data_IF_611820737246
#
_entry.id   IF_611820737246
#
_cell.length_a   1.000
_cell.length_b   1.000
_cell.length_c   1.000
_cell.angle_alpha   90.00
_cell.angle_beta   90.00
_cell.angle_gamma   90.00
#
_symmetry.space_group_name_H-M   'P 1'
#
loop_
_entity.id
_entity.type
_entity.pdbx_description
1 polymer ?
#
# COMPACT_ATOMS: atom_id res chain seq x y z
N UNK A 1 58.53 -51.38 43.53
CA UNK A 1 59.37 -50.45 43.39
C UNK A 1 59.71 -49.96 42.74
N UNK A 2 58.73 -48.65 42.91
CA UNK A 2 59.09 -47.17 43.47
C UNK A 2 59.48 -46.38 41.96
N UNK A 3 58.79 -45.79 41.33
CA UNK A 3 58.13 -43.83 41.48
C UNK A 3 59.67 -43.88 41.04
N UNK A 4 59.53 -42.29 40.56
CA UNK A 4 58.93 -40.86 40.35
C UNK A 4 59.44 -40.25 39.21
N UNK A 5 58.43 -39.38 38.35
CA UNK A 5 58.51 -38.07 38.03
C UNK A 5 58.07 -37.69 37.04
N UNK A 6 56.98 -36.52 37.30
CA UNK A 6 56.28 -35.68 36.79
C UNK A 6 56.85 -34.07 36.52
N UNK A 7 56.33 -33.70 35.79
CA UNK A 7 56.35 -32.02 35.53
C UNK A 7 56.90 -31.54 34.39
N UNK A 8 56.32 -30.83 33.36
CA UNK A 8 55.63 -30.04 32.96
C UNK A 8 56.65 -29.07 31.85
N UNK A 9 55.72 -28.95 30.69
CA UNK A 9 56.09 -27.31 30.31
C UNK A 9 54.42 -27.50 28.97
N UNK A 10 54.01 -26.50 29.29
CA UNK A 10 52.44 -26.02 28.81
C UNK A 10 52.38 -25.31 27.25
N UNK A 11 52.30 -25.66 26.10
CA UNK A 11 52.34 -24.75 24.95
C UNK A 11 51.65 -24.01 25.07
N UNK A 12 52.10 -23.01 24.54
CA UNK A 12 51.83 -21.59 24.49
C UNK A 12 50.64 -21.23 23.76
N UNK A 13 49.56 -21.24 24.34
CA UNK A 13 48.30 -20.07 23.04
C UNK A 13 48.42 -19.23 23.06
N UNK A 14 48.35 -18.63 21.83
CA UNK A 14 47.81 -17.13 21.80
C UNK A 14 47.00 -16.54 22.25
N UNK A 15 46.87 -15.31 22.61
CA UNK A 15 45.45 -14.76 22.79
C UNK A 15 44.65 -14.61 21.84
N UNK A 16 43.27 -15.17 22.69
CA UNK A 16 42.11 -15.31 21.92
C UNK A 16 41.43 -14.24 21.07
N UNK A 17 41.52 -13.72 19.84
CA UNK A 17 40.71 -11.52 19.79
C UNK A 17 39.45 -11.82 20.33
N UNK A 18 39.01 -11.46 21.36
CA UNK A 18 37.91 -10.88 21.83
C UNK A 18 37.40 -10.36 20.97
N UNK A 19 35.69 -10.56 20.55
CA UNK A 19 34.95 -9.47 19.80
C UNK A 19 35.18 -8.51 20.40
N UNK A 20 35.22 -7.52 19.61
CA UNK A 20 35.27 -5.89 20.47
C UNK A 20 33.85 -5.20 21.78
N UNK A 21 34.69 -5.21 22.22
CA UNK A 21 33.57 -4.46 23.14
C UNK A 21 33.46 -2.74 22.42
N UNK A 22 32.11 -3.17 21.63
CA UNK A 22 31.58 -1.63 21.79
C UNK A 22 31.78 -0.66 22.64
N UNK A 23 31.83 -0.08 22.92
CA UNK A 23 32.13 0.95 23.95
C UNK A 23 30.62 1.27 24.46
N UNK A 24 30.01 0.30 25.59
CA UNK A 24 28.63 0.76 26.17
C UNK A 24 28.55 1.92 26.61
N UNK A 25 27.84 3.33 25.64
CA UNK A 25 27.91 4.27 26.40
C UNK A 25 27.02 4.16 27.96
N UNK A 26 27.53 4.68 28.84
CA UNK A 26 27.21 4.24 30.22
C UNK A 26 25.85 4.06 30.53
N UNK A 27 25.33 4.97 30.55
CA UNK A 27 23.76 5.21 30.27
C UNK A 27 22.66 4.15 29.68
N UNK A 28 23.05 3.28 28.56
CA UNK A 28 22.48 2.90 27.78
C UNK A 28 22.18 1.46 28.33
N UNK A 29 21.31 0.89 28.24
CA UNK A 29 20.67 -0.51 28.48
C UNK A 29 21.98 -1.22 27.48
N UNK A 30 22.32 -2.31 28.41
CA UNK A 30 23.60 -3.31 27.40
C UNK A 30 22.63 -4.15 26.51
N UNK A 31 21.33 -4.58 26.53
CA UNK A 31 20.68 -4.97 25.65
C UNK A 31 20.30 -4.62 24.32
N UNK A 32 20.29 -2.94 24.56
CA UNK A 32 20.22 -2.05 23.37
C UNK A 32 21.72 -1.71 22.59
N UNK A 33 22.82 -1.44 23.51
CA UNK A 33 24.18 -1.74 23.59
C UNK A 33 24.43 -2.94 22.27
N UNK A 34 24.05 -3.68 22.38
CA UNK A 34 24.48 -5.06 21.70
C UNK A 34 23.72 -5.07 20.78
N UNK A 35 22.30 -4.77 20.46
CA UNK A 35 21.35 -4.86 19.12
C UNK A 35 21.51 -3.65 18.01
N UNK A 36 22.34 -3.30 17.95
CA UNK A 36 22.71 -1.59 17.07
C UNK A 36 23.51 -2.62 16.11
N UNK A 37 23.19 -2.66 14.94
CA UNK A 37 23.46 -3.16 13.23
C UNK A 37 24.89 -2.37 12.62
N UNK A 38 25.23 -2.82 12.10
CA UNK A 38 26.68 -2.07 11.54
C UNK A 38 27.17 -0.66 10.93
N UNK A 39 25.80 -0.35 11.40
CA UNK A 39 24.99 0.92 11.18
C UNK A 39 25.50 2.28 12.25
N UNK A 40 25.39 1.18 13.65
CA UNK A 40 24.99 1.64 14.76
C UNK A 40 23.57 1.98 14.77
N UNK A 41 22.55 1.40 14.19
CA UNK A 41 21.11 1.40 14.21
C UNK A 41 20.68 0.28 15.02
N UNK A 42 19.62 0.26 16.17
CA UNK A 42 18.97 -0.35 16.60
C UNK A 42 18.11 -1.24 16.01
N UNK A 43 17.82 -0.76 14.85
CA UNK A 43 16.53 -1.44 13.97
C UNK A 43 17.33 -1.30 12.39
N UNK A 44 17.88 -2.05 12.16
CA UNK A 44 18.16 -2.00 10.24
C UNK A 44 17.81 -1.65 9.76
N UNK A 45 17.21 -0.82 9.02
CA UNK A 45 16.16 -0.34 7.96
C UNK A 45 16.73 -0.45 6.17
N UNK A 46 16.17 -1.41 5.22
CA UNK A 46 16.29 -1.53 3.74
C UNK A 46 16.12 0.64 3.34
N UNK A 47 16.88 0.61 2.81
CA UNK A 47 17.03 1.91 1.88
C UNK A 47 15.22 2.20 1.08
N UNK A 48 14.58 3.28 1.50
CA UNK A 48 13.88 3.54 0.77
C UNK A 48 13.81 4.05 -0.49
N UNK A 49 12.66 4.33 -1.21
CA UNK A 49 12.24 5.13 -2.46
C UNK A 49 11.51 6.42 -1.79
N UNK A 50 12.24 7.77 -2.33
CA UNK A 50 11.08 8.84 -2.07
C UNK A 50 10.71 9.44 -3.43
N UNK A 51 9.36 10.18 -2.80
CA UNK A 51 9.00 10.62 -4.28
C UNK A 51 9.58 12.01 -3.88
N UNK A 52 10.40 12.63 -4.69
CA UNK A 52 10.90 13.95 -4.28
C UNK A 52 10.71 14.96 -5.43
N UNK A 53 9.69 16.08 -4.68
CA UNK A 53 8.94 16.93 -5.71
C UNK A 53 9.48 18.58 -5.85
N UNK A 54 10.02 19.28 -6.44
CA UNK A 54 10.66 19.73 -7.14
C UNK A 54 9.66 20.90 -8.02
N UNK A 55 9.15 22.18 -7.10
CA UNK A 55 8.40 22.78 -7.32
C UNK A 55 8.10 24.75 -7.77
N UNK A 56 7.13 25.14 -7.99
CA UNK A 56 7.02 26.53 -7.98
C UNK A 56 6.48 26.81 -6.78
N UNK A 57 6.95 28.30 -6.20
CA UNK A 57 6.28 28.68 -4.77
C UNK A 57 4.91 29.06 -5.57
N UNK A 58 3.79 28.84 -4.19
CA UNK A 58 2.50 28.97 -4.13
C UNK A 58 2.13 30.46 -3.63
N UNK A 59 3.04 31.21 -3.12
CA UNK A 59 2.78 32.72 -2.91
C UNK A 59 4.06 33.61 -3.76
N UNK A 60 3.95 34.55 -4.26
CA UNK A 60 5.02 35.61 -4.64
C UNK A 60 5.55 36.23 -3.52
N UNK A 61 6.52 35.93 -3.64
CA UNK A 61 8.08 36.61 -3.06
C UNK A 61 8.77 37.50 -3.77
N UNK A 62 9.68 38.20 -3.24
CA UNK A 62 10.52 39.31 -4.16
C UNK A 62 12.30 38.35 -4.44
N UNK A 63 12.36 37.33 -3.94
CA UNK A 63 13.34 36.68 -4.02
C UNK A 63 13.15 35.71 -5.71
N UNK A 64 11.76 35.30 -5.83
CA UNK A 64 11.72 34.59 -6.59
C UNK A 64 11.62 34.90 -8.15
N UNK A 65 11.93 36.00 -8.34
CA UNK A 65 12.77 36.38 -9.94
C UNK A 65 14.28 36.02 -9.46
N UNK A 66 14.98 35.54 -8.76
CA UNK A 66 16.47 35.36 -8.85
C UNK A 66 16.70 33.87 -8.91
N UNK A 67 15.61 32.99 -8.84
CA UNK A 67 15.72 31.82 -8.82
C UNK A 67 15.24 31.23 -9.74
N UNK A 68 15.07 29.81 -9.71
CA UNK A 68 14.76 28.74 -11.28
C UNK A 68 13.32 28.97 -10.98
N UNK A 69 12.77 29.39 -11.65
CA UNK A 69 10.98 29.52 -12.04
C UNK A 69 10.01 28.31 -11.46
N UNK A 70 10.42 27.15 -12.28
CA UNK A 70 9.80 25.79 -11.41
C UNK A 70 10.41 25.04 -10.00
N UNK A 71 11.83 25.23 -9.91
CA UNK A 71 12.31 24.81 -8.58
C UNK A 71 12.84 25.93 -7.45
N UNK A 72 10.97 26.54 -7.06
CA UNK A 72 11.78 27.30 -5.87
C UNK A 72 11.34 26.76 -4.83
N UNK A 73 10.77 25.32 -4.37
CA UNK A 73 10.71 25.21 -3.00
C UNK A 73 10.96 23.33 -3.51
N UNK A 74 11.47 22.72 -2.94
CA UNK A 74 11.35 20.81 -2.47
C UNK A 74 10.85 20.40 -1.48
N UNK A 75 10.13 19.11 -1.47
CA UNK A 75 9.53 18.07 -0.53
C UNK A 75 9.40 17.11 -0.87
N UNK A 76 9.48 16.07 0.10
CA UNK A 76 9.53 14.74 0.06
C UNK A 76 8.31 13.51 0.25
N UNK A 77 8.00 12.92 -0.54
CA UNK A 77 7.07 11.71 0.16
C UNK A 77 6.76 10.17 -0.41
N UNK A 78 6.16 9.24 0.07
CA UNK A 78 6.11 8.31 -0.04
C UNK A 78 5.03 7.60 0.13
N UNK A 79 4.53 6.42 -0.62
CA UNK A 79 3.55 5.93 -0.02
C UNK A 79 3.86 4.64 0.81
N UNK A 80 2.50 4.60 1.82
CA UNK A 80 3.03 3.44 2.93
C UNK A 80 2.18 2.37 2.33
N UNK A 81 2.00 1.01 2.86
CA UNK A 81 1.72 -0.13 2.72
C UNK A 81 -0.09 0.12 2.10
N UNK A 82 -0.75 0.70 3.24
CA UNK A 82 -1.95 0.83 3.56
C UNK A 82 -2.59 1.91 2.17
N UNK A 83 -1.82 2.38 1.78
CA UNK A 83 -2.30 3.49 0.41
C UNK A 83 -2.62 4.99 1.05
N UNK A 84 -2.07 5.42 2.04
CA UNK A 84 -1.89 7.04 3.26
C UNK A 84 -0.70 6.93 1.90
N UNK A 85 0.30 8.22 2.47
CA UNK A 85 1.83 8.92 2.06
C UNK A 85 1.83 9.61 2.82
N UNK A 86 3.39 9.10 3.38
CA UNK A 86 4.06 10.15 4.46
C UNK A 86 4.33 11.46 3.27
N UNK A 87 4.55 12.43 4.22
CA UNK A 87 5.06 13.72 3.68
C UNK A 87 5.97 14.04 4.46
N UNK A 88 7.16 14.62 3.80
CA UNK A 88 7.79 15.72 4.40
C UNK A 88 8.55 16.81 3.75
N UNK A 89 8.32 17.89 4.28
CA UNK A 89 7.83 19.18 3.86
C UNK A 89 8.25 20.15 4.82
N UNK A 90 9.59 20.62 4.41
CA UNK A 90 10.55 21.40 5.13
C UNK A 90 9.95 22.80 5.11
N UNK A 91 8.57 23.64 5.58
CA UNK A 91 7.62 24.59 5.49
C UNK A 91 8.00 25.55 6.11
N UNK A 92 9.06 26.64 5.20
CA UNK A 92 9.57 27.72 5.61
C UNK A 92 10.19 27.84 7.29
N UNK A 93 9.43 27.71 8.46
CA UNK A 93 10.18 27.78 9.75
C UNK A 93 9.69 26.57 10.63
N UNK A 94 9.39 25.53 9.43
CA UNK A 94 8.94 24.29 10.27
C UNK A 94 9.13 23.06 9.41
N UNK A 95 10.16 21.97 10.22
CA UNK A 95 9.82 21.06 9.56
C UNK A 95 8.67 20.04 9.83
N UNK A 96 7.84 20.13 8.96
CA UNK A 96 6.47 19.36 9.02
C UNK A 96 6.41 17.59 8.39
N UNK A 97 6.37 16.84 9.17
CA UNK A 97 6.28 15.56 9.11
C UNK A 97 4.90 14.26 9.14
N UNK A 98 3.99 14.31 7.81
CA UNK A 98 2.30 13.77 8.59
C UNK A 98 2.50 13.03 7.29
N UNK A 99 1.04 12.28 8.17
CA UNK A 99 0.67 11.59 7.10
C UNK A 99 -0.69 11.97 6.50
N UNK A 100 -0.59 11.85 5.12
CA UNK A 100 -1.77 11.85 4.32
C UNK A 100 -2.34 11.07 3.40
N UNK A 101 -4.46 11.13 3.65
CA UNK A 101 -5.29 10.37 3.23
C UNK A 101 -4.46 10.75 1.52
N UNK A 102 -4.98 9.68 0.37
CA UNK A 102 -4.06 9.53 -0.42
C UNK A 102 -4.70 10.39 -1.29
N UNK A 103 -5.80 11.40 -1.43
CA UNK A 103 -6.45 12.77 -2.06
C UNK A 103 -5.91 13.96 -1.37
N UNK A 104 -5.51 13.65 0.12
CA UNK A 104 -4.53 15.18 -0.11
C UNK A 104 -3.04 15.13 -0.81
N UNK A 105 -2.99 13.79 -0.96
CA UNK A 105 -1.10 13.56 -1.67
C UNK A 105 -1.52 13.74 -2.80
N UNK A 106 -2.13 13.48 -3.49
CA UNK A 106 -2.97 13.92 -4.93
C UNK A 106 -2.88 15.52 -5.18
N UNK A 107 -3.25 16.31 -4.32
CA UNK A 107 -2.96 18.04 -3.88
C UNK A 107 -1.50 18.04 -4.39
N UNK A 108 -0.70 17.39 -3.33
CA UNK A 108 0.62 17.45 -3.26
C UNK A 108 1.36 17.11 -5.01
N UNK A 109 1.00 16.00 -5.39
CA UNK A 109 1.42 15.90 -6.39
C UNK A 109 1.27 16.26 -7.49
N UNK A 110 0.06 16.98 -7.77
CA UNK A 110 -0.21 17.75 -8.58
C UNK A 110 0.34 19.11 -8.94
N UNK A 111 1.20 19.67 -7.73
CA UNK A 111 1.88 20.72 -7.48
C UNK A 111 3.08 20.13 -7.56
N UNK A 112 3.70 19.04 -7.45
CA UNK A 112 4.78 18.26 -7.88
C UNK A 112 4.99 18.50 -9.61
N UNK A 113 3.97 18.32 -10.42
CA UNK A 113 3.87 18.36 -11.50
C UNK A 113 4.00 19.60 -12.66
N UNK A 114 3.83 20.48 -11.75
CA UNK A 114 4.26 22.18 -12.18
C UNK A 114 5.49 22.52 -12.12
N UNK A 115 6.40 21.61 -11.87
CA UNK A 115 7.90 21.38 -11.77
C UNK A 115 8.67 20.26 -12.01
N UNK A 116 8.96 19.45 -11.39
CA UNK A 116 9.49 18.07 -11.45
C UNK A 116 9.55 17.67 -10.51
N UNK A 117 9.10 15.53 -11.07
CA UNK A 117 9.01 14.45 -10.01
C UNK A 117 9.96 13.40 -10.38
N UNK A 118 10.99 13.15 -9.09
CA UNK A 118 11.93 12.57 -9.05
C UNK A 118 11.44 11.40 -8.15
N UNK A 119 11.78 10.07 -8.49
CA UNK A 119 12.01 9.10 -7.61
C UNK A 119 13.25 8.57 -7.03
N UNK A 120 13.93 8.77 -5.81
CA UNK A 120 15.34 8.77 -5.67
C UNK A 120 15.37 7.35 -4.53
N UNK A 121 16.30 6.97 -4.17
CA UNK A 121 16.52 5.53 -3.37
C UNK A 121 17.68 6.52 -2.63
N UNK A 122 17.02 6.64 -1.02
CA UNK A 122 17.83 6.84 0.18
C UNK A 122 19.72 6.23 -0.04
N UNK A 123 20.55 7.00 0.57
CA UNK A 123 21.52 6.11 1.08
C UNK A 123 21.38 5.33 2.46
N UNK A 124 22.07 4.42 3.20
CA UNK A 124 21.94 4.22 4.30
C UNK A 124 23.21 3.43 4.37
N UNK A 125 24.22 3.52 5.09
CA UNK A 125 24.06 5.31 5.78
C UNK A 125 24.61 6.38 4.95
N UNK A 126 23.88 7.35 4.95
CA UNK A 126 23.98 8.59 4.17
C UNK A 126 25.80 9.37 4.40
N UNK A 127 26.27 10.23 3.57
CA UNK A 127 27.21 10.78 3.51
C UNK A 127 27.26 12.62 4.01
N UNK A 128 25.68 12.57 4.73
CA UNK A 128 25.89 14.06 5.00
C UNK A 128 26.44 14.25 6.18
N UNK A 129 27.02 15.52 6.29
CA UNK A 129 27.40 16.22 7.20
C UNK A 129 26.42 16.46 8.48
N UNK A 130 27.07 16.78 9.37
CA UNK A 130 26.44 17.20 11.36
C UNK A 130 26.73 17.96 10.93
N UNK A 131 27.87 18.91 10.73
CA UNK A 131 27.68 20.69 10.23
C UNK A 131 27.08 21.29 9.35
N UNK A 132 26.21 21.17 10.04
CA UNK A 132 24.94 22.09 8.89
C UNK A 132 25.18 23.89 9.20
N UNK A 133 25.25 24.25 8.00
CA UNK A 133 25.37 26.01 7.96
C UNK A 133 23.63 25.96 7.71
N UNK A 134 23.56 27.01 6.49
CA UNK A 134 21.89 26.86 6.33
C UNK A 134 21.26 26.47 6.10
N UNK A 135 20.28 26.14 6.88
CA UNK A 135 18.93 24.98 7.26
C UNK A 135 18.21 25.54 6.22
N UNK A 136 18.21 25.03 4.63
CA UNK A 136 16.82 25.49 3.71
C UNK A 136 16.49 23.86 3.07
N UNK A 137 15.34 23.80 2.56
CA UNK A 137 14.53 22.87 1.65
C UNK A 137 14.97 22.51 0.93
N UNK A 138 16.39 22.41 0.27
CA UNK A 138 17.53 21.78 -0.50
C UNK A 138 18.06 21.13 0.22
N UNK A 139 18.67 21.44 1.49
CA UNK A 139 19.73 20.96 2.72
C UNK A 139 18.66 19.96 3.21
N UNK A 140 17.59 20.05 4.00
CA UNK A 140 17.07 19.40 4.71
C UNK A 140 16.64 18.17 4.15
N UNK A 141 16.31 18.34 2.70
CA UNK A 141 16.24 16.80 1.49
C UNK A 141 17.00 16.36 0.82
N UNK A 142 18.03 16.86 1.29
CA UNK A 142 19.64 16.03 1.02
C UNK A 142 19.98 15.29 2.11
N UNK A 143 19.47 15.64 3.39
CA UNK A 143 20.14 14.92 4.72
C UNK A 143 19.18 14.18 4.29
N UNK A 144 17.72 14.15 4.33
CA UNK A 144 16.69 13.02 4.14
C UNK A 144 17.04 12.09 3.38
N UNK A 145 17.80 12.42 2.34
CA UNK A 145 18.24 11.59 0.92
C UNK A 145 19.02 10.99 1.56
N UNK A 146 20.17 11.00 2.32
CA UNK A 146 21.63 10.66 2.69
C UNK A 146 22.57 11.30 2.38
N UNK A 147 22.26 12.39 1.24
CA UNK A 147 22.99 13.08 0.24
C UNK A 147 24.12 14.21 1.02
N UNK A 148 25.37 14.47 0.40
CA UNK A 148 26.44 15.82 0.96
C UNK A 148 25.29 17.15 0.78
N UNK A 149 25.39 18.24 2.28
CA UNK A 149 24.68 19.16 2.18
C UNK A 149 24.90 20.07 1.29
N UNK A 150 25.98 20.24 0.45
CA UNK A 150 26.98 21.41 -0.35
C UNK A 150 25.66 21.91 -1.27
N UNK A 151 24.45 21.19 -1.42
CA UNK A 151 23.24 21.99 -2.70
C UNK A 151 22.35 22.69 -1.97
N UNK A 152 22.72 24.07 -1.83
CA UNK A 152 21.95 25.11 -1.23
C UNK A 152 20.63 25.48 -2.02
N UNK A 153 20.41 25.38 -3.33
CA UNK A 153 19.06 25.38 -3.87
C UNK A 153 18.39 24.21 -4.44
N UNK A 154 17.28 24.44 -4.31
CA UNK A 154 16.20 23.03 -4.80
C UNK A 154 16.92 22.91 -5.95
N UNK A 155 16.68 23.49 -7.25
CA UNK A 155 17.62 23.25 -8.27
C UNK A 155 18.88 22.91 -8.59
N UNK A 156 20.02 23.32 -7.49
CA UNK A 156 20.86 22.69 -7.46
C UNK A 156 20.59 20.87 -6.96
N UNK A 157 19.99 20.94 -5.84
CA UNK A 157 19.67 19.34 -5.70
C UNK A 157 18.77 18.61 -6.95
N UNK A 158 17.53 19.15 -7.59
CA UNK A 158 17.38 18.63 -9.12
C UNK A 158 18.87 18.02 -9.10
N UNK A 159 19.69 18.88 -9.85
CA UNK A 159 20.63 18.44 -10.98
C UNK A 159 21.39 17.67 -10.59
N UNK A 160 21.96 17.55 -9.21
CA UNK A 160 23.04 16.51 -8.61
C UNK A 160 22.04 15.49 -8.82
N UNK A 161 21.13 14.87 -8.25
CA UNK A 161 19.74 13.70 -7.93
C UNK A 161 19.94 13.49 -9.53
N UNK A 162 19.70 14.19 -10.38
CA UNK A 162 19.81 13.76 -12.15
C UNK A 162 20.60 12.81 -11.94
N UNK A 163 22.09 12.99 -11.96
CA UNK A 163 22.90 12.80 -12.56
C UNK A 163 23.27 11.29 -11.79
N UNK A 164 22.51 10.79 -10.64
CA UNK A 164 22.41 9.61 -10.01
C UNK A 164 22.44 8.04 -10.75
N UNK A 165 22.75 7.33 -11.17
CA UNK A 165 22.05 6.15 -12.00
C UNK A 165 20.83 5.84 -11.58
N UNK A 166 20.43 5.82 -10.77
CA UNK A 166 19.31 5.11 -10.14
C UNK A 166 17.93 5.95 -9.71
N UNK A 167 18.37 7.34 -10.09
CA UNK A 167 17.26 8.29 -10.36
C UNK A 167 16.24 8.22 -11.22
N UNK A 168 15.21 8.37 -11.06
CA UNK A 168 14.30 8.77 -12.39
C UNK A 168 12.93 9.67 -12.11
N UNK A 169 12.90 9.96 -13.49
CA UNK A 169 11.54 11.16 -13.27
C UNK A 169 10.29 10.07 -13.34
N UNK A 170 9.26 10.74 -12.28
CA UNK A 170 8.08 10.14 -12.29
C UNK A 170 7.03 11.17 -12.64
N UNK A 171 5.81 10.23 -13.42
CA UNK A 171 4.93 10.86 -13.46
C UNK A 171 3.51 10.74 -12.73
N UNK A 172 2.81 11.87 -12.30
CA UNK A 172 1.62 11.58 -10.93
C UNK A 172 0.81 10.50 -11.85
N UNK A 173 0.34 10.61 -13.21
CA UNK A 173 -0.26 9.25 -13.95
C UNK A 173 -0.49 8.06 -13.05
N UNK A 174 1.31 7.85 -13.41
CA UNK A 174 1.86 6.76 -13.22
C UNK A 174 2.11 6.25 -11.68
N UNK A 175 2.38 7.35 -10.91
CA UNK A 175 2.35 6.90 -9.62
C UNK A 175 1.12 6.80 -8.88
N UNK A 176 0.01 7.16 -9.10
CA UNK A 176 -1.27 6.92 -9.13
C UNK A 176 -1.87 5.51 -9.37
N UNK A 177 -1.21 5.40 -10.54
CA UNK A 177 -1.50 3.70 -11.49
C UNK A 177 -0.64 2.54 -10.56
N UNK A 178 0.41 2.70 -9.91
CA UNK A 178 1.39 2.30 -9.42
C UNK A 178 0.75 1.74 -7.71
N UNK A 179 0.42 3.33 -7.55
CA UNK A 179 0.09 2.58 -5.87
C UNK A 179 -1.58 2.31 -6.01
N UNK A 180 -2.70 2.22 -6.48
CA UNK A 180 -3.96 1.81 -6.61
C UNK A 180 -3.72 0.52 -6.84
N UNK A 181 -3.00 0.02 -7.94
CA UNK A 181 -2.79 -1.52 -8.09
C UNK A 181 -2.11 -2.31 -6.75
N UNK A 182 -0.93 -1.95 -6.05
CA UNK A 182 -0.65 -1.99 -5.04
C UNK A 182 -1.56 -2.30 -3.88
N UNK A 183 -2.08 -0.94 -3.47
CA UNK A 183 -3.01 -0.87 -2.43
C UNK A 183 -4.13 -2.34 -2.42
N UNK A 184 -5.20 -1.92 -4.38
CA UNK A 184 -5.79 -2.96 -4.42
C UNK A 184 -5.61 -4.45 -4.17
N UNK A 185 -4.80 -4.56 -5.06
CA UNK A 185 -4.18 -6.01 -5.24
C UNK A 185 -4.06 -6.75 -3.86
N UNK A 186 -3.07 -5.63 -3.14
CA UNK A 186 -2.77 -6.22 -1.42
C UNK A 186 -4.30 -6.89 -0.77
N UNK A 187 -5.08 -6.00 -0.62
CA UNK A 187 -6.70 -6.13 0.10
C UNK A 187 -7.68 -7.27 -1.19
N UNK A 188 -7.40 -6.97 -2.42
CA UNK A 188 -8.27 -7.98 -3.32
C UNK A 188 -7.79 -9.47 -2.67
N UNK A 189 -6.30 -9.81 -2.74
CA UNK A 189 -6.15 -11.19 -2.71
C UNK A 189 -6.07 -11.36 -1.35
N UNK A 190 -6.56 -11.25 -0.39
CA UNK A 190 -6.71 -11.51 1.36
C UNK A 190 -8.16 -11.87 0.94
N UNK A 191 -9.29 -10.72 -0.05
CA UNK A 191 -10.58 -10.83 0.62
C UNK A 191 -11.04 -12.30 -0.80
N UNK A 192 -10.08 -12.82 -1.51
CA UNK A 192 -10.64 -13.75 -2.47
C UNK A 192 -9.96 -14.85 -2.01
N UNK A 193 -8.87 -15.44 -1.20
CA UNK A 193 -8.42 -16.16 -0.33
C UNK A 193 -9.58 -17.34 -0.04
N UNK A 194 -9.79 -18.60 -0.25
CA UNK A 194 -10.52 -19.18 -0.17
C UNK A 194 -9.80 -20.94 -0.01
N UNK A 195 -9.94 -21.07 1.02
CA UNK A 195 -9.29 -22.85 1.40
C UNK A 195 -9.80 -23.63 0.83
N UNK A 196 -9.40 -24.71 1.01
CA UNK A 196 -9.53 -25.67 0.07
C UNK A 196 -10.88 -26.73 0.43
N UNK A 197 -10.77 -26.93 2.41
CA UNK A 197 -11.79 -27.05 3.16
C UNK A 197 -12.79 -26.47 2.66
N UNK A 198 -13.21 -24.87 2.58
CA UNK A 198 -13.91 -24.07 2.18
C UNK A 198 -15.13 -23.87 1.21
N UNK A 199 -14.00 -24.91 0.01
CA UNK A 199 -14.60 -25.03 -0.76
C UNK A 199 -15.55 -26.09 -1.34
N UNK A 200 -15.32 -26.77 0.04
CA UNK A 200 -16.02 -28.58 0.01
C UNK A 200 -17.37 -27.86 0.74
N UNK A 201 -17.66 -26.64 1.21
CA UNK A 201 -19.01 -26.58 1.42
C UNK A 201 -20.13 -26.05 0.85
N UNK A 202 -21.27 -26.37 1.36
CA UNK A 202 -22.29 -26.11 0.42
C UNK A 202 -22.62 -24.71 -0.03
N UNK A 203 -22.80 -24.47 -1.15
CA UNK A 203 -22.93 -23.24 -1.88
C UNK A 203 -23.25 -21.96 -1.19
N UNK A 204 -24.55 -22.29 -0.67
CA UNK A 204 -25.17 -21.01 0.72
C UNK A 204 -23.68 -20.81 1.77
N UNK A 205 -23.25 -22.17 2.44
CA UNK A 205 -22.37 -21.58 3.13
C UNK A 205 -20.41 -20.34 2.59
N UNK A 206 -20.43 -21.17 1.43
CA UNK A 206 -19.46 -20.34 0.66
C UNK A 206 -19.41 -19.08 0.37
N UNK A 207 -20.95 -19.05 -0.45
CA UNK A 207 -21.02 -17.77 -0.57
C UNK A 207 -21.29 -16.57 0.42
N UNK A 208 -21.76 -17.42 2.12
CA UNK A 208 -22.05 -16.27 3.09
C UNK A 208 -19.94 -15.77 3.14
N UNK A 209 -19.52 -16.96 3.31
CA UNK A 209 -18.01 -16.67 3.51
C UNK A 209 -17.80 -15.73 2.89
N UNK A 210 -17.57 -15.65 1.68
CA UNK A 210 -17.37 -15.04 0.41
C UNK A 210 -17.91 -13.55 0.54
N UNK A 211 -18.96 -13.47 0.81
CA UNK A 211 -19.65 -12.35 1.03
C UNK A 211 -19.38 -11.48 2.08
N UNK A 212 -19.09 -12.37 3.03
CA UNK A 212 -18.37 -11.04 4.43
C UNK A 212 -17.16 -10.81 3.95
N UNK A 213 -15.91 -11.47 3.25
CA UNK A 213 -14.34 -11.12 2.85
C UNK A 213 -14.92 -10.17 2.27
N UNK A 214 -15.59 -9.89 1.08
CA UNK A 214 -15.60 -8.98 0.29
C UNK A 214 -16.20 -7.41 0.50
N UNK A 215 -17.23 -7.60 1.87
CA UNK A 215 -17.97 -6.55 2.57
C UNK A 215 -16.44 -6.15 3.39
N UNK A 216 -15.97 -7.12 4.15
CA UNK A 216 -14.95 -6.60 5.32
C UNK A 216 -13.96 -5.61 4.51
N UNK A 217 -13.22 -6.38 3.21
CA UNK A 217 -12.33 -5.71 2.48
C UNK A 217 -12.69 -4.38 1.94
N UNK A 218 -13.88 -4.06 1.58
CA UNK A 218 -14.32 -3.17 0.91
C UNK A 218 -14.85 -2.14 1.67
N UNK A 219 -15.25 -2.34 2.74
CA UNK A 219 -15.79 -1.22 4.22
C UNK A 219 -14.01 -1.56 4.52
N UNK A 220 -13.11 -1.83 4.54
CA UNK A 220 -11.73 -1.18 4.80
C UNK A 220 -11.25 0.08 4.75
N UNK A 221 -11.09 1.14 5.70
CA UNK A 221 -10.50 2.79 5.29
C UNK A 221 -9.51 2.74 4.68
N UNK A 222 -8.82 2.22 4.32
CA UNK A 222 -7.53 2.10 3.16
C UNK A 222 -8.25 2.17 1.45
N UNK A 223 -9.17 1.52 1.35
CA UNK A 223 -9.49 0.41 -0.05
C UNK A 223 -10.66 2.13 0.07
N UNK A 224 -11.64 2.26 0.96
CA UNK A 224 -12.33 3.68 0.89
C UNK A 224 -11.67 4.49 0.56
N UNK A 225 -10.50 5.00 1.01
CA UNK A 225 -10.03 6.00 0.68
C UNK A 225 -9.38 5.76 -0.58
N UNK A 226 -8.65 5.27 -1.18
CA UNK A 226 -8.54 4.59 -2.34
C UNK A 226 -9.57 4.97 -3.55
N UNK A 227 -10.65 4.46 -3.17
CA UNK A 227 -11.64 4.50 -3.71
C UNK A 227 -12.40 5.88 -4.42
N UNK A 228 -12.25 6.86 -2.79
CA UNK A 228 -13.13 8.07 -3.18
C UNK A 228 -11.81 9.13 -3.91
N UNK A 229 -10.69 8.57 -3.86
CA UNK A 229 -9.30 9.42 -4.61
C UNK A 229 -9.63 8.77 -6.55
N UNK A 230 -10.03 7.78 -6.85
CA UNK A 230 -10.16 7.26 -7.81
C UNK A 230 -11.21 7.89 -8.52
N UNK A 231 -12.56 8.07 -7.74
CA UNK A 231 -13.83 9.33 -8.19
C UNK A 231 -13.34 10.55 -7.94
N UNK A 232 -12.70 11.13 -7.32
CA UNK A 232 -11.97 12.64 -7.00
C UNK A 232 -11.13 13.06 -8.53
N UNK A 233 -10.24 12.04 -8.96
CA UNK A 233 -9.52 12.12 -10.17
C UNK A 233 -9.39 11.47 -11.23
N UNK A 234 -10.70 10.95 -11.04
CA UNK A 234 -11.09 10.52 -12.42
C UNK A 234 -10.89 10.76 -13.95
N UNK A 235 -11.00 11.86 -13.95
CA UNK A 235 -11.14 13.23 -15.19
C UNK A 235 -9.56 12.97 -15.26
N UNK A 236 -9.20 13.35 -14.09
CA UNK A 236 -7.47 14.28 -14.63
C UNK A 236 -6.63 12.67 -14.94
N UNK A 237 -6.64 11.66 -14.04
CA UNK A 237 -6.22 10.82 -14.07
C UNK A 237 -6.83 9.12 -14.41
N UNK A 238 -7.57 9.32 -15.76
CA UNK A 238 -8.45 7.91 -15.77
C UNK A 238 -7.83 6.89 -15.89
N UNK A 239 -6.20 6.82 -16.22
CA UNK A 239 -5.82 5.44 -15.86
C UNK A 239 -5.57 5.18 -14.90
N UNK A 240 -5.31 5.71 -14.07
CA UNK A 240 -5.50 5.59 -12.35
C UNK A 240 -6.75 4.60 -11.54
N UNK A 241 -8.04 5.22 -12.10
CA UNK A 241 -9.21 4.76 -11.91
C UNK A 241 -9.29 3.46 -12.41
N UNK A 242 -8.84 3.33 -13.62
CA UNK A 242 -8.83 1.85 -14.63
C UNK A 242 -8.08 0.73 -13.93
N UNK A 243 -7.35 1.40 -13.21
CA UNK A 243 -6.12 0.70 -12.57
C UNK A 243 -6.91 -0.56 -11.50
N UNK A 244 -7.40 0.78 -10.51
CA UNK A 244 -8.50 0.63 -9.47
C UNK A 244 -9.48 -0.22 -9.97
N UNK A 245 -10.38 -0.21 -11.30
CA UNK A 245 -11.28 -1.44 -11.08
C UNK A 245 -11.28 -2.33 -11.80
N UNK A 246 -9.69 -2.60 -12.60
CA UNK A 246 -9.04 -3.62 -12.94
C UNK A 246 -8.72 -4.74 -11.90
N UNK A 247 -8.11 -4.22 -10.69
CA UNK A 247 -7.40 -4.78 -9.57
C UNK A 247 -8.36 -4.78 -8.14
N UNK A 248 -9.56 -4.33 -8.65
CA UNK A 248 -10.57 -4.40 -7.20
C UNK A 248 -11.42 -5.33 -7.47
N UNK A 249 -12.99 -4.91 -8.00
CA UNK A 249 -13.79 -5.53 -8.42
C UNK A 249 -13.99 -6.69 -9.67
N UNK A 250 -12.88 -6.71 -10.31
CA UNK A 250 -12.69 -7.58 -11.68
C UNK A 250 -12.14 -8.94 -11.08
N UNK A 251 -11.20 -9.11 -10.33
CA UNK A 251 -11.00 -10.94 -9.94
C UNK A 251 -11.83 -11.15 -8.99
N UNK A 252 -12.93 -10.58 -7.93
CA UNK A 252 -13.64 -10.89 -7.59
C UNK A 252 -14.77 -11.71 -8.40
N UNK A 253 -15.23 -10.78 -9.45
CA UNK A 253 -16.31 -11.31 -10.21
C UNK A 253 -15.80 -12.60 -10.88
N UNK A 254 -14.35 -12.69 -11.54
CA UNK A 254 -13.83 -13.94 -11.65
C UNK A 254 -13.91 -14.83 -11.04
N UNK A 255 -13.46 -14.91 -9.62
CA UNK A 255 -13.69 -15.97 -8.56
C UNK A 255 -15.07 -16.58 -8.42
N UNK A 256 -16.19 -15.62 -8.47
CA UNK A 256 -17.87 -15.85 -8.42
C UNK A 256 -18.10 -16.32 -9.61
N UNK A 257 -17.60 -15.98 -10.52
CA UNK A 257 -18.06 -16.71 -12.07
C UNK A 257 -17.82 -18.14 -12.03
N UNK A 258 -16.89 -18.42 -11.30
CA UNK A 258 -16.21 -20.06 -11.56
C UNK A 258 -16.82 -20.54 -11.21
N UNK A 259 -17.29 -20.31 -9.40
CA UNK A 259 -17.97 -20.87 -8.58
C UNK A 259 -19.31 -21.19 -8.80
N UNK A 260 -20.33 -20.39 -9.60
CA UNK A 260 -21.90 -20.38 -10.04
C UNK A 260 -21.24 -21.56 -10.96
N UNK A 261 -20.25 -20.86 -11.98
CA UNK A 261 -20.57 -22.23 -13.40
C UNK A 261 -20.33 -23.35 -12.73
N UNK A 262 -19.16 -23.91 -11.21
CA UNK A 262 -19.40 -25.16 -11.46
C UNK A 262 -20.73 -25.44 -10.06
N UNK A 263 -21.35 -24.98 -9.35
CA UNK A 263 -22.29 -25.04 -9.30
C UNK A 263 -23.65 -25.59 -10.43
N UNK A 264 -24.06 -24.72 -11.03
CA UNK A 264 -24.81 -24.96 -12.46
C UNK A 264 -24.46 -26.18 -13.18
N UNK A 265 -23.16 -26.67 -12.97
CA UNK A 265 -22.49 -27.73 -13.30
C UNK A 265 -22.99 -28.89 -12.75
N UNK A 266 -23.21 -28.91 -11.22
CA UNK A 266 -23.88 -29.65 -10.45
C UNK A 266 -24.90 -29.63 -10.27
N UNK A 267 -25.78 -28.99 -11.07
CA UNK A 267 -27.52 -29.16 -10.97
C UNK A 267 -28.29 -28.17 -9.50
N UNK A 268 -26.67 -27.75 -8.86
CA UNK A 268 -27.59 -26.47 -7.62
C UNK A 268 -28.46 -25.14 -7.73
N UNK A 269 -27.83 -25.08 -9.08
CA UNK A 269 -28.55 -23.38 -9.63
C UNK A 269 -29.18 -23.34 -11.14
N UNK A 270 -29.83 -22.57 -11.65
CA UNK A 270 -29.87 -22.77 -12.99
C UNK A 270 -29.66 -21.05 -13.53
N UNK A 271 -28.62 -20.82 -13.69
CA UNK A 271 -28.17 -19.56 -14.02
C UNK A 271 -28.05 -19.73 -15.61
N UNK A 272 -28.48 -18.88 -16.65
CA UNK A 272 -28.60 -18.19 -17.94
C UNK A 272 -27.12 -17.73 -17.81
N UNK A 273 -26.39 -16.98 -17.47
CA UNK A 273 -25.14 -16.61 -17.58
C UNK A 273 -24.82 -16.34 -15.78
N UNK A 274 -23.38 -16.88 -16.08
CA UNK A 274 -22.61 -16.97 -14.75
C UNK A 274 -22.08 -15.69 -14.22
N UNK A 275 -21.36 -15.04 -15.12
CA UNK A 275 -20.73 -14.04 -15.11
C UNK A 275 -21.57 -12.69 -14.58
N UNK A 276 -23.34 -12.59 -15.35
CA UNK A 276 -23.63 -11.72 -15.06
C UNK A 276 -24.15 -11.89 -13.97
N UNK A 277 -24.96 -12.96 -13.46
CA UNK A 277 -24.98 -13.64 -12.15
C UNK A 277 -24.20 -12.68 -10.75
N UNK A 278 -22.92 -13.26 -11.28
CA UNK A 278 -21.45 -13.15 -10.52
C UNK A 278 -21.44 -11.56 -9.93
N UNK A 279 -21.65 -10.46 -11.08
CA UNK A 279 -21.94 -9.24 -10.85
C UNK A 279 -23.40 -8.54 -10.17
N UNK A 280 -24.23 -9.40 -10.65
CA UNK A 280 -25.41 -8.93 -9.64
C UNK A 280 -25.17 -9.35 -8.11
N UNK A 281 -24.85 -10.59 -7.98
CA UNK A 281 -24.25 -11.17 -6.37
C UNK A 281 -23.40 -9.69 -5.91
N UNK A 282 -22.58 -9.69 -6.40
CA UNK A 282 -21.34 -8.23 -6.14
C UNK A 282 -22.66 -6.76 -6.00
N UNK A 283 -23.60 -6.71 -6.69
CA UNK A 283 -24.39 -5.19 -6.71
C UNK A 283 -24.94 -5.70 -5.40
N UNK A 284 -26.04 -6.59 -4.68
CA UNK A 284 -26.28 -6.91 -4.14
C UNK A 284 -25.83 -6.81 -2.23
N UNK A 285 -24.50 -7.27 -2.70
CA UNK A 285 -23.25 -7.16 -1.34
C UNK A 285 -23.58 -5.84 -1.40
N UNK A 286 -22.72 -4.85 -2.46
CA UNK A 286 -22.32 -3.43 -2.08
C UNK A 286 -24.09 -2.76 -1.89
N UNK A 287 -24.97 -2.96 -2.53
CA UNK A 287 -25.99 -2.11 -2.04
C UNK A 287 -25.45 -0.56 -2.45
N UNK A 288 -26.55 0.31 -1.20
CA UNK A 288 -25.98 1.97 -0.96
C UNK A 288 -24.79 1.84 -0.15
N UNK A 289 -24.65 0.81 1.00
CA UNK A 289 -23.32 0.66 1.68
C UNK A 289 -22.07 1.42 1.51
N UNK A 290 -21.72 0.55 0.80
CA UNK A 290 -20.10 1.07 -0.07
C UNK A 290 -20.29 2.69 0.04
N UNK A 291 -21.34 2.91 -0.81
CA UNK A 291 -21.65 4.63 -1.32
C UNK A 291 -21.73 5.31 -0.57
N UNK A 292 -22.48 5.13 0.53
CA UNK A 292 -22.07 5.57 1.96
C UNK A 292 -21.39 6.11 2.90
N UNK A 293 -20.19 4.74 2.71
CA UNK A 293 -19.05 5.24 3.27
C UNK A 293 -18.22 5.78 2.48
N UNK A 294 -18.24 5.33 1.13
CA UNK A 294 -17.33 6.47 -0.14
C UNK A 294 -17.33 7.73 0.54
N UNK A 295 -18.56 8.24 0.51
CA UNK A 295 -18.92 9.61 0.75
C UNK A 295 -19.26 10.29 2.68
N UNK A 296 -18.46 9.88 3.05
CA UNK A 296 -18.25 9.37 4.71
C UNK A 296 -19.92 9.83 5.04
N UNK A 297 -21.04 9.04 4.92
CA UNK A 297 -22.42 9.47 5.63
C UNK A 297 -22.48 8.62 6.59
N UNK A 298 -22.47 8.55 7.77
CA UNK A 298 -22.48 8.12 8.94
C UNK A 298 -21.66 6.92 9.20
N UNK A 299 -21.84 5.93 10.03
CA UNK A 299 -20.81 5.16 11.00
C UNK A 299 -20.82 4.32 9.91
N UNK A 300 -19.88 3.56 9.89
CA UNK A 300 -19.19 2.10 8.92
C UNK A 300 -19.93 0.83 9.22
N UNK A 301 -20.66 0.38 8.56
CA UNK A 301 -21.07 -1.02 9.17
C UNK A 301 -20.18 -2.02 10.30
N UNK A 302 -21.12 -2.38 10.94
CA UNK A 302 -20.69 -3.31 12.23
C UNK A 302 -20.17 -4.37 11.51
N UNK A 303 -19.17 -5.27 11.84
CA UNK A 303 -19.00 -6.72 11.46
C UNK A 303 -20.52 -8.12 11.70
N UNK A 304 -21.19 -7.02 12.63
CA UNK A 304 -22.58 -8.20 12.36
C UNK A 304 -23.54 -7.35 11.42
N UNK A 305 -23.38 -6.14 11.13
CA UNK A 305 -24.11 -5.35 9.66
C UNK A 305 -23.68 -6.49 8.68
N UNK A 306 -22.72 -6.39 8.79
CA UNK A 306 -21.98 -7.05 7.52
C UNK A 306 -22.10 -8.49 6.93
N UNK A 307 -21.94 -9.29 8.32
CA UNK A 307 -22.87 -11.07 7.85
C UNK A 307 -24.23 -10.86 7.86
N UNK A 308 -24.84 -9.60 8.12
CA UNK A 308 -26.46 -9.92 8.07
C UNK A 308 -27.07 -9.56 6.60
N UNK A 309 -26.22 -8.63 6.26
CA UNK A 309 -26.21 -8.14 5.19
C UNK A 309 -25.69 -9.48 3.90
N UNK A 310 -24.10 -10.33 3.92
CA UNK A 310 -23.76 -11.09 3.28
C UNK A 310 -25.32 -12.50 3.33
N UNK A 311 -25.77 -12.64 4.55
CA UNK A 311 -26.36 -13.87 5.14
C UNK A 311 -28.15 -13.39 3.89
N UNK A 312 -28.49 -11.87 3.91
CA UNK A 312 -29.65 -11.75 2.91
C UNK A 312 -29.20 -11.56 1.94
N UNK A 313 -28.29 -11.19 1.04
CA UNK A 313 -27.70 -11.04 -0.15
C UNK A 313 -27.43 -12.50 -0.81
N UNK A 314 -26.68 -13.28 0.11
CA UNK A 314 -26.87 -14.51 -0.22
C UNK A 314 -28.44 -15.56 -0.62
N UNK A 315 -29.21 -15.14 0.55
CA UNK A 315 -30.70 -15.72 0.93
C UNK A 315 -31.57 -15.45 -0.77
N UNK A 316 -31.52 -14.15 -1.04
CA UNK A 316 -32.03 -13.60 -1.86
C UNK A 316 -31.51 -14.10 -3.51
N UNK A 317 -30.15 -14.33 -3.19
CA UNK A 317 -29.40 -14.30 -5.06
C UNK A 317 -29.66 -15.75 -4.96
N UNK A 318 -29.66 -16.86 -4.52
CA UNK A 318 -30.03 -18.03 -4.06
C UNK A 318 -31.51 -18.80 -4.73
N UNK A 319 -32.07 -17.73 -3.83
CA UNK A 319 -33.67 -17.99 -4.56
C UNK A 319 -34.13 -17.93 -5.36
N UNK A 320 -33.41 -16.38 -6.30
CA UNK A 320 -33.63 -16.30 -7.76
C UNK A 320 -32.80 -17.31 -8.63
N UNK A 321 -32.03 -17.97 -7.95
CA UNK A 321 -31.57 -18.81 -8.86
C UNK A 321 -31.90 -20.27 -8.57
N UNK A 322 -32.57 -20.35 -7.93
CA UNK A 322 -33.67 -21.85 -8.04
C UNK A 322 -33.67 -22.56 -9.25
N UNK A 323 -33.66 -23.74 -9.69
CA UNK A 323 -33.81 -24.76 -10.89
C UNK A 323 -35.75 -24.50 -10.56
N UNK A 324 -36.11 -23.87 -11.74
CA UNK A 324 -37.71 -23.52 -11.60
C UNK A 324 -38.34 -25.47 -12.10
N UNK A 325 -38.80 -25.44 -11.15
CA UNK A 325 -39.45 -27.01 -10.90
C UNK A 325 -40.74 -26.86 -11.65
N UNK A 326 -40.89 -25.51 -12.42
CA UNK A 326 -42.11 -25.62 -13.54
C UNK A 326 -41.82 -26.30 -15.17
N UNK A 327 -40.20 -26.05 -15.44
CA UNK A 327 -39.63 -26.44 -16.32
C UNK A 327 -39.51 -27.75 -17.18
N UNK A 328 -39.30 -28.75 -15.41
CA UNK A 328 -39.90 -29.99 -15.20
C UNK A 328 -40.60 -30.57 -15.30
N UNK A 329 -41.64 -30.00 -15.26
CA UNK A 329 -43.21 -30.59 -14.75
C UNK A 329 -43.54 -30.56 -16.29
N UNK A 330 -43.22 -29.71 -17.01
CA UNK A 330 -44.15 -29.51 -18.19
C UNK A 330 -42.89 -29.91 -18.94
N UNK A 331 -42.23 -30.53 -19.12
CA UNK A 331 -40.77 -31.62 -19.40
C UNK A 331 -41.47 -32.69 -19.58
N UNK A 332 -41.86 -33.61 -18.00
CA UNK A 332 -42.49 -35.03 -17.87
C UNK A 332 -43.35 -35.11 -18.22
N UNK A 333 -44.59 -33.89 -18.56
CA UNK A 333 -45.80 -34.14 -18.78
C UNK A 333 -45.90 -34.40 -20.41
N UNK A 334 -44.61 -34.17 -20.94
CA UNK A 334 -44.68 -33.99 -22.66
C UNK A 334 -44.61 -35.43 -22.90
N UNK A 335 -43.55 -35.79 -21.94
CA UNK A 335 -42.82 -37.14 -22.48
C UNK A 335 -43.83 -38.15 -21.96
N UNK A 336 -45.52 -37.95 -21.07
CA UNK A 336 -45.96 -39.02 -20.79
C UNK A 336 -47.35 -39.40 -21.29
N UNK A 337 -47.34 -38.37 -23.21
CA UNK A 337 -48.73 -37.78 -23.87
C UNK A 337 -48.01 -38.15 -25.33
#
# INVERSE_FOLDING_TARGET
MSAANDIGRSRWSGPSESPSRLKVVGDVPADLANSIDDNGSLVTVDPADWIVCFVPGLRRQWWHRFVHHRHKHVFAMRPTSTGSWLLVEPWWTRMMVTILPPADAVRFLRWGATGDILRVREAVPGTASQLRGWSNCAVLSAFLLGRPSWTWTPHGLYRQLLRERSTRRENVQQLLVDQFTKVVSHYSSNALSVSADQLSLPLRDLLIIIGRNLLETMMTPSLLEVCYTAILEADRYPDATRAYAQHGPTPAIAVLTKILAKAKQAGEIDLAHCEAGARQFLGMLHGNVHLEAVLQLGDLPTLSDIDLRARTAVKVFLDGAEPDERTGIVARAALTA
#
